data_IF_640267857716
#
_entry.id   IF_640267857716
#
_cell.length_a   1.000
_cell.length_b   1.000
_cell.length_c   1.000
_cell.angle_alpha   90.00
_cell.angle_beta   90.00
_cell.angle_gamma   90.00
#
_symmetry.space_group_name_H-M   'P 1'
#
loop_
_entity.id
_entity.type
_entity.pdbx_description
1 polymer ?
#
# COMPACT_ATOMS: atom_id res chain seq x y z
N UNK A 1 -4.90 -22.30 -14.53
CA UNK A 1 -5.25 -21.00 -13.70
C UNK A 1 -4.68 -21.11 -12.17
N UNK A 2 -3.96 -20.04 -11.42
CA UNK A 2 -3.96 -20.28 -10.25
C UNK A 2 -4.96 -19.72 -9.30
N UNK A 3 -5.61 -20.55 -8.49
CA UNK A 3 -7.28 -20.66 -7.98
C UNK A 3 -6.98 -19.26 -6.37
N UNK A 4 -5.92 -19.10 -6.44
CA UNK A 4 -5.52 -17.80 -5.25
C UNK A 4 -5.36 -16.66 -6.01
N UNK A 5 -4.87 -15.38 -5.09
CA UNK A 5 -5.11 -13.95 -5.35
C UNK A 5 -3.41 -13.88 -5.46
N UNK A 6 -3.71 -13.21 -6.82
CA UNK A 6 -2.27 -12.12 -7.60
C UNK A 6 -2.58 -11.03 -7.32
N UNK A 7 -1.33 -10.05 -7.41
CA UNK A 7 -0.85 -8.93 -7.39
C UNK A 7 0.24 -8.59 -7.96
N UNK A 8 0.54 -7.36 -9.04
CA UNK A 8 1.74 -7.34 -9.78
C UNK A 8 1.73 -6.04 -9.74
N UNK A 9 3.30 -5.91 -9.54
CA UNK A 9 3.41 -3.85 -9.71
C UNK A 9 4.95 -4.09 -10.69
N UNK A 10 5.32 -2.91 -11.33
CA UNK A 10 6.29 -3.08 -12.21
C UNK A 10 6.75 -1.58 -12.48
N UNK A 11 7.84 -1.27 -12.20
CA UNK A 11 8.79 -0.16 -12.78
C UNK A 11 9.22 -0.39 -14.03
N UNK A 12 9.88 0.69 -14.86
CA UNK A 12 10.74 0.46 -15.97
C UNK A 12 12.11 -0.71 -15.24
N UNK A 13 12.33 -1.19 -14.50
CA UNK A 13 13.56 -1.86 -14.27
C UNK A 13 13.11 -3.08 -13.48
N UNK A 14 12.10 -3.35 -12.75
CA UNK A 14 11.57 -4.85 -11.89
C UNK A 14 10.17 -5.03 -12.45
N UNK A 15 9.82 -6.30 -12.02
CA UNK A 15 8.42 -6.37 -11.67
C UNK A 15 8.30 -7.19 -10.92
N UNK A 16 6.84 -7.24 -9.96
CA UNK A 16 7.42 -7.94 -8.80
C UNK A 16 5.64 -8.60 -8.88
N UNK A 17 5.50 -9.69 -8.79
CA UNK A 17 4.35 -10.54 -8.38
C UNK A 17 3.86 -11.07 -6.90
N UNK A 18 2.69 -11.18 -6.21
CA UNK A 18 2.93 -11.21 -5.18
C UNK A 18 1.78 -12.52 -5.48
N UNK A 19 1.81 -14.19 -4.93
CA UNK A 19 0.68 -14.65 -4.78
C UNK A 19 0.33 -15.26 -3.34
N UNK A 20 -1.34 -14.90 -3.08
CA UNK A 20 -1.87 -15.67 -1.65
C UNK A 20 -2.88 -16.95 -1.86
N UNK A 21 -2.87 -17.72 -1.57
CA UNK A 21 -3.69 -18.99 -2.03
C UNK A 21 -5.29 -18.71 -1.12
N UNK A 22 -5.23 -17.91 -0.28
CA UNK A 22 -6.33 -17.93 0.33
C UNK A 22 -7.00 -16.31 1.32
N UNK A 23 -5.86 -14.90 0.91
CA UNK A 23 -6.28 -13.77 0.57
C UNK A 23 -6.32 -12.82 -0.10
N UNK A 24 -7.35 -11.82 -0.41
CA UNK A 24 -7.11 -11.06 -1.35
C UNK A 24 -5.31 -10.31 -1.20
N UNK A 25 -4.41 -9.66 -1.83
CA UNK A 25 -3.19 -9.22 -1.73
C UNK A 25 -3.02 -7.86 -2.90
N UNK A 26 -2.18 -7.01 -1.99
CA UNK A 26 -1.86 -5.58 -3.20
C UNK A 26 -0.39 -5.98 -2.91
N UNK A 27 0.13 -5.81 -4.13
CA UNK A 27 1.75 -5.58 -3.69
C UNK A 27 1.87 -3.91 -4.82
N UNK A 28 2.58 -3.16 -4.08
CA UNK A 28 3.19 -1.79 -4.96
C UNK A 28 4.72 -1.72 -4.54
N UNK A 29 5.38 -1.58 -5.61
CA UNK A 29 6.79 -0.95 -5.82
C UNK A 29 7.01 0.25 -6.26
N UNK A 30 7.99 0.91 -6.05
CA UNK A 30 8.26 2.71 -6.48
C UNK A 30 9.51 2.58 -6.53
N UNK A 31 10.13 3.63 -7.56
CA UNK A 31 11.38 4.44 -7.02
C UNK A 31 11.13 5.46 -7.18
N UNK A 32 11.93 6.44 -6.52
CA UNK A 32 11.56 7.98 -5.99
C UNK A 32 11.75 8.55 -7.72
N UNK A 33 10.63 9.25 -7.55
CA UNK A 33 10.48 10.35 -8.39
C UNK A 33 10.77 12.01 -8.08
N UNK A 34 11.41 12.91 -8.55
CA UNK A 34 11.38 14.02 -7.75
C UNK A 34 9.82 14.79 -7.56
N UNK A 35 8.93 14.45 -9.01
CA UNK A 35 7.66 15.15 -8.71
C UNK A 35 6.71 14.50 -7.53
N UNK A 36 7.10 13.18 -7.07
CA UNK A 36 6.26 12.94 -5.92
C UNK A 36 5.95 13.97 -5.29
N UNK A 37 6.83 14.75 -4.36
CA UNK A 37 5.81 15.88 -3.44
C UNK A 37 5.59 16.69 -3.57
N UNK A 38 5.18 17.07 -5.15
CA UNK A 38 4.52 18.13 -5.87
C UNK A 38 3.09 17.37 -6.18
N UNK A 39 2.77 15.80 -6.36
CA UNK A 39 1.51 15.42 -6.20
C UNK A 39 1.00 14.68 -5.04
N UNK A 40 2.03 15.01 -4.08
CA UNK A 40 1.46 14.35 -2.65
C UNK A 40 -0.09 15.01 -2.25
N UNK A 41 -0.39 16.30 -2.14
CA UNK A 41 -1.43 16.64 -1.87
C UNK A 41 -2.77 15.75 -2.63
N UNK A 42 -2.72 15.29 -3.76
CA UNK A 42 -3.62 14.80 -4.49
C UNK A 42 -4.24 13.63 -3.85
N UNK A 43 -2.99 12.53 -3.09
CA UNK A 43 -3.15 11.60 -2.30
C UNK A 43 -3.23 11.48 -1.04
N UNK A 44 -2.63 12.65 -0.42
CA UNK A 44 -2.54 12.31 1.17
C UNK A 44 -3.39 13.47 1.83
N UNK A 45 -4.13 13.84 3.09
CA UNK A 45 -4.60 14.52 3.63
C UNK A 45 -3.38 15.56 4.40
N UNK A 46 -3.87 16.46 5.56
CA UNK A 46 -2.67 17.46 6.20
C UNK A 46 -2.25 16.19 7.09
N UNK A 47 -3.33 15.02 7.96
CA UNK A 47 -2.65 15.06 8.68
C UNK A 47 -1.41 13.59 7.89
N UNK A 48 -2.24 12.83 7.02
CA UNK A 48 -1.06 12.02 6.47
C UNK A 48 0.12 12.96 5.86
N UNK A 49 0.10 14.29 5.48
CA UNK A 49 1.24 15.14 5.30
C UNK A 49 2.27 15.34 6.56
N UNK A 50 1.51 15.48 7.40
CA UNK A 50 2.74 15.73 9.03
C UNK A 50 3.29 14.35 9.21
N UNK A 51 2.93 13.20 8.83
CA UNK A 51 3.75 11.89 9.29
C UNK A 51 4.45 11.72 7.90
N UNK A 52 3.92 11.56 6.90
CA UNK A 52 4.61 11.16 5.84
C UNK A 52 5.80 11.75 4.76
N UNK A 53 4.82 13.22 5.23
CA UNK A 53 5.81 14.21 4.38
C UNK A 53 7.10 14.42 4.82
N UNK A 54 7.70 13.68 5.89
CA UNK A 54 8.64 14.46 6.46
C UNK A 54 9.95 13.99 5.56
N UNK A 55 10.44 12.75 4.87
CA UNK A 55 11.54 12.43 4.33
C UNK A 55 10.92 11.18 2.60
N UNK A 56 11.66 11.38 1.82
CA UNK A 56 11.69 10.72 0.47
C UNK A 56 10.94 9.36 1.01
N UNK A 57 11.48 8.71 1.90
CA UNK A 57 11.48 7.27 2.34
C UNK A 57 9.93 7.31 3.02
N UNK A 58 9.58 8.12 3.80
CA UNK A 58 8.06 7.91 4.18
C UNK A 58 6.75 8.33 2.79
N UNK A 59 7.58 9.29 2.48
CA UNK A 59 6.73 10.05 1.38
C UNK A 59 6.02 8.44 0.65
N UNK A 60 7.46 7.76 -0.15
CA UNK A 60 7.44 6.46 -0.71
C UNK A 60 6.21 5.28 -0.40
N UNK A 61 6.80 5.59 1.09
CA UNK A 61 6.14 4.32 1.93
C UNK A 61 4.07 4.65 2.22
N UNK A 62 4.24 5.79 1.83
CA UNK A 62 2.51 6.69 1.71
C UNK A 62 2.09 6.33 0.48
N UNK A 63 2.87 6.17 -0.76
CA UNK A 63 2.26 5.96 -1.92
C UNK A 63 2.12 4.79 -2.01
N UNK A 64 3.07 3.41 -1.74
CA UNK A 64 3.14 2.12 -2.06
C UNK A 64 2.03 1.63 -1.15
N UNK A 65 1.89 2.34 0.12
CA UNK A 65 0.73 1.98 1.04
C UNK A 65 -0.93 2.16 1.02
N UNK A 66 -1.05 3.20 0.18
CA UNK A 66 -2.35 3.09 -0.26
C UNK A 66 -2.29 2.43 -1.25
N UNK A 67 -1.67 2.13 -2.54
CA UNK A 67 -1.59 1.21 -3.84
C UNK A 67 -1.94 0.10 -3.30
N UNK A 68 -0.98 -0.34 -2.53
CA UNK A 68 -1.28 -2.17 -2.45
C UNK A 68 -2.50 -2.05 -1.69
N UNK A 69 -2.65 -0.89 -0.62
CA UNK A 69 -4.24 -1.92 0.03
C UNK A 69 -5.32 -1.34 -0.95
N UNK A 70 -5.22 -0.47 -2.20
CA UNK A 70 -6.33 0.03 -3.27
C UNK A 70 -6.40 -1.51 -4.44
N UNK A 71 -5.27 -2.07 -4.54
CA UNK A 71 -5.44 -3.27 -4.95
C UNK A 71 -5.89 -4.52 -4.08
N UNK A 72 -5.78 -4.64 -3.21
CA UNK A 72 -6.02 -5.81 -2.31
C UNK A 72 -7.13 -5.58 -1.82
N UNK A 73 -7.96 -4.30 -1.63
CA UNK A 73 -9.56 -4.00 -1.57
C UNK A 73 -10.48 -5.03 -2.65
N UNK A 74 -9.94 -3.99 -4.40
CA UNK A 74 -10.31 -4.40 -5.45
C UNK A 74 -12.21 -4.55 -5.69
N UNK A 75 -12.40 -3.29 -4.66
CA UNK A 75 -13.74 -2.14 -4.61
C UNK A 75 -14.01 -1.08 -5.46
N UNK A 76 -14.78 -1.15 -6.84
CA UNK A 76 -14.73 -0.81 -7.66
C UNK A 76 -15.85 0.73 -7.08
N UNK A 77 -15.30 1.70 -7.65
CA UNK A 77 -15.08 3.31 -7.57
C UNK A 77 -14.39 3.61 -6.07
N UNK A 78 -13.48 2.57 -5.88
CA UNK A 78 -12.93 3.76 -4.82
C UNK A 78 -11.31 3.94 -5.36
N UNK A 79 -11.40 5.25 -4.56
CA UNK A 79 -10.36 6.14 -5.44
C UNK A 79 -8.76 5.62 -4.27
N UNK A 80 -7.07 5.71 -4.55
CA UNK A 80 -6.91 5.72 -3.74
C UNK A 80 -6.56 7.06 -2.67
N UNK A 81 -7.16 7.94 -2.84
CA UNK A 81 -7.05 8.69 -1.58
C UNK A 81 -8.22 9.04 -0.62
N UNK A 82 -9.28 7.91 -1.24
CA UNK A 82 -10.42 7.47 0.21
C UNK A 82 -9.26 6.10 0.66
N UNK A 83 -7.94 5.94 0.47
CA UNK A 83 -7.36 5.09 2.06
C UNK A 83 -6.72 6.12 2.81
N UNK A 84 -6.99 5.65 3.91
CA UNK A 84 -6.32 6.57 5.36
C UNK A 84 -5.50 5.64 5.40
N UNK A 85 -4.07 6.23 5.57
CA UNK A 85 -3.01 5.79 6.49
C UNK A 85 -3.01 5.90 7.87
N UNK A 86 -2.48 4.77 8.44
CA UNK A 86 -1.87 5.08 10.01
C UNK A 86 -1.21 6.12 10.26
N UNK A 87 -1.76 6.33 11.30
CA UNK A 87 -0.82 7.71 12.03
C UNK A 87 0.42 6.97 12.60
N UNK A 88 0.54 5.66 12.16
CA UNK A 88 1.81 5.05 12.56
C UNK A 88 2.53 4.45 11.25
N UNK A 89 3.83 5.24 10.81
CA UNK A 89 4.45 5.22 9.55
C UNK A 89 4.97 3.50 9.59
N UNK A 90 5.20 2.86 10.89
CA UNK A 90 5.30 1.55 10.71
C UNK A 90 4.34 0.35 11.11
N UNK A 91 3.53 0.57 11.47
CA UNK A 91 1.95 0.22 11.86
C UNK A 91 1.97 -1.25 10.62
N UNK A 92 2.04 -1.96 11.57
CA UNK A 92 1.41 -3.54 10.78
C UNK A 92 0.18 -4.04 10.47
N UNK A 93 -0.67 -3.28 10.73
CA UNK A 93 -2.24 -3.28 10.67
C UNK A 93 -3.00 -1.89 10.25
N UNK A 94 -3.59 -1.74 9.21
CA UNK A 94 -4.29 -0.80 9.12
C UNK A 94 -6.24 -1.12 8.08
N UNK A 95 -6.97 -0.06 8.36
CA UNK A 95 -8.28 -0.21 8.28
C UNK A 95 -8.70 0.95 7.32
N UNK A 96 -9.46 0.27 5.93
CA UNK A 96 -9.96 0.61 5.31
C UNK A 96 -11.03 0.30 4.39
N UNK A 97 -11.96 1.12 4.32
CA UNK A 97 -13.47 0.68 3.80
C UNK A 97 -14.13 -0.38 4.42
N UNK A 98 -14.39 0.21 5.91
CA UNK A 98 -14.85 -1.08 6.82
C UNK A 98 -13.76 -2.50 6.61
N UNK A 99 -12.64 -2.64 6.71
CA UNK A 99 -12.07 -3.66 6.48
C UNK A 99 -10.88 -3.75 7.14
N UNK A 100 -9.85 -4.76 7.24
CA UNK A 100 -8.30 -4.83 8.07
C UNK A 100 -7.62 -5.14 7.08
N UNK A 101 -6.30 -4.38 6.63
CA UNK A 101 -5.37 -5.41 6.26
C UNK A 101 -4.21 -5.47 7.37
N UNK A 102 -3.48 -6.02 7.12
CA UNK A 102 -2.11 -6.13 7.17
C UNK A 102 -1.34 -5.84 6.18
N UNK A 103 0.21 -5.27 7.00
CA UNK A 103 1.00 -4.16 6.11
C UNK A 103 2.61 -4.80 6.12
N UNK A 104 3.27 -5.43 5.44
CA UNK A 104 4.22 -5.80 4.97
C UNK A 104 5.34 -5.04 4.66
N UNK A 105 6.30 -3.98 4.77
CA UNK A 105 7.35 -3.35 4.25
C UNK A 105 8.66 -4.04 3.89
N UNK A 106 8.49 -4.20 2.74
CA UNK A 106 9.61 -5.44 2.55
C UNK A 106 11.22 -4.06 2.23
N UNK A 107 11.93 -4.98 2.92
CA UNK A 107 13.57 -4.26 2.69
C UNK A 107 13.57 -3.69 1.66
N UNK A 108 14.45 -2.42 0.85
CA UNK A 108 14.66 -2.38 -0.38
C UNK A 108 15.09 -3.09 -1.42
N UNK A 109 14.36 -3.26 -2.52
CA UNK A 109 14.84 -3.80 -3.46
C UNK A 109 15.32 -3.18 -4.77
N UNK A 110 16.98 -3.03 -4.62
CA UNK A 110 17.12 -2.58 -5.93
C UNK A 110 16.80 -0.88 -5.61
N UNK A 111 16.73 -0.56 -4.64
CA UNK A 111 16.50 1.34 -4.67
C UNK A 111 14.89 1.30 -4.51
N UNK A 112 13.86 0.58 -4.89
CA UNK A 112 12.60 0.32 -5.03
C UNK A 112 12.24 0.31 -3.02
N UNK A 113 11.00 1.07 -3.10
CA UNK A 113 9.80 0.97 -1.78
C UNK A 113 8.83 -0.31 -2.02
N UNK A 114 8.92 -1.42 -1.28
CA UNK A 114 7.66 -2.16 -1.90
C UNK A 114 6.60 -2.41 -0.39
N UNK A 115 5.74 -1.99 -0.84
CA UNK A 115 4.29 -2.57 0.44
C UNK A 115 3.88 -3.79 -0.31
N UNK A 116 3.55 -4.53 0.52
CA UNK A 116 2.46 -5.92 0.51
C UNK A 116 1.18 -5.47 1.51
N UNK A 117 -0.05 -5.48 1.25
CA UNK A 117 -0.90 -5.68 1.56
C UNK A 117 -1.65 -6.77 1.37
N UNK A 118 -2.19 -7.27 2.85
CA UNK A 118 -3.32 -8.61 2.59
C UNK A 118 -4.51 -8.36 3.19
N UNK A 119 -6.11 -8.56 2.40
CA UNK A 119 -7.24 -8.09 2.97
C UNK A 119 -6.96 -9.47 4.22
N UNK A 120 -7.69 -9.27 5.78
CA UNK A 120 -7.90 -10.10 6.46
C UNK A 120 -9.65 -10.59 6.05
N UNK A 121 -9.34 -11.79 6.82
CA UNK A 121 -11.19 -12.13 7.08
C UNK A 121 -12.12 -11.08 7.69
N UNK A 122 -13.37 -10.71 7.73
CA UNK A 122 -14.17 -10.00 8.49
C UNK A 122 -13.78 -10.40 10.22
N UNK A 123 -13.95 -9.67 10.91
CA UNK A 123 -14.16 -10.12 12.16
C UNK A 123 -12.41 -10.50 12.63
N UNK A 124 -11.43 -10.35 12.08
CA UNK A 124 -10.02 -10.38 11.97
C UNK A 124 -9.53 -9.47 13.37
N UNK A 125 -9.87 -8.12 13.44
CA UNK A 125 -9.26 -7.29 14.03
C UNK A 125 -9.67 -7.51 15.63
N UNK A 126 -10.74 -8.21 15.85
CA UNK A 126 -11.61 -8.52 16.81
C UNK A 126 -10.88 -9.80 18.18
N UNK A 127 -9.99 -10.32 17.34
CA UNK A 127 -9.16 -11.91 17.82
C UNK A 127 -8.09 -11.42 18.30
#
# INVERSE_FOLDING_TARGET
IYPGHISISHTPRLAFLAVDPLHPIGIDAELWRDTLPALAPRFMNQREMAVYGASPELLLRAWTTKEAAFKALGIPQLVVSDIILPDDADAAVMTAAGRTLSLHFISPVEGHTVTLARLLPDGSEGK
#
